data_IF_619518760653
#
_entry.id   IF_619518760653
#
_cell.length_a   1.000
_cell.length_b   1.000
_cell.length_c   1.000
_cell.angle_alpha   90.00
_cell.angle_beta   90.00
_cell.angle_gamma   90.00
#
_symmetry.space_group_name_H-M   'P 1'
#
loop_
_entity.id
_entity.type
_entity.pdbx_description
1 polymer ?
#
# COMPACT_ATOMS: atom_id res chain seq x y z
N UNK A 1 9.55 1.90 3.46
CA UNK A 1 8.18 2.04 4.42
C UNK A 1 8.03 3.57 4.59
N UNK A 2 9.47 4.30 5.16
CA UNK A 2 9.61 5.67 6.18
C UNK A 2 8.48 6.52 4.72
N UNK A 3 9.08 6.26 3.47
CA UNK A 3 8.90 7.39 1.96
C UNK A 3 7.02 7.12 2.18
N UNK A 4 6.36 6.18 2.49
CA UNK A 4 5.11 5.72 2.24
C UNK A 4 4.37 6.42 3.94
N UNK A 5 4.75 5.84 4.79
CA UNK A 5 4.10 6.58 6.07
C UNK A 5 4.48 8.19 6.02
N UNK A 6 5.20 8.42 5.68
CA UNK A 6 5.19 10.42 5.92
C UNK A 6 4.57 10.99 4.69
N UNK A 7 4.06 9.78 3.19
CA UNK A 7 3.53 10.78 2.59
C UNK A 7 1.81 10.45 3.03
N UNK A 8 1.40 9.63 3.44
CA UNK A 8 -0.13 9.47 3.36
C UNK A 8 -0.12 9.94 5.48
N UNK A 9 1.15 10.05 6.23
CA UNK A 9 1.39 10.50 7.75
C UNK A 9 0.71 12.28 7.29
N UNK A 10 1.24 13.17 6.56
CA UNK A 10 1.25 14.28 6.31
C UNK A 10 0.19 14.97 6.06
N UNK A 11 -0.89 13.92 5.42
CA UNK A 11 -1.66 13.79 4.70
C UNK A 11 -3.26 13.75 5.86
N UNK A 12 -2.82 12.80 6.65
CA UNK A 12 -3.36 13.02 7.81
C UNK A 12 -3.42 14.27 8.57
N UNK A 13 -2.24 14.30 9.17
CA UNK A 13 -1.94 15.20 9.96
C UNK A 13 -2.31 16.60 9.66
N UNK A 14 -2.22 16.94 8.37
CA UNK A 14 -2.65 18.31 7.55
C UNK A 14 -4.68 18.40 7.72
N UNK A 15 -4.88 17.40 7.42
CA UNK A 15 -6.69 16.85 7.76
C UNK A 15 -7.23 17.08 8.92
N UNK A 16 -6.07 16.35 10.09
CA UNK A 16 -6.79 16.72 11.73
C UNK A 16 -6.47 18.01 11.83
N UNK A 17 -5.82 18.68 11.23
CA UNK A 17 -5.14 20.42 11.73
C UNK A 17 -6.21 21.35 11.29
N UNK A 18 -6.91 20.97 9.77
CA UNK A 18 -7.78 21.99 9.05
C UNK A 18 -6.83 23.07 8.40
N UNK A 19 -5.82 22.20 8.14
CA UNK A 19 -4.56 23.43 7.15
C UNK A 19 -4.67 22.48 5.55
N UNK A 20 -4.37 23.30 4.60
CA UNK A 20 -4.16 22.78 3.29
C UNK A 20 -3.18 22.29 3.24
N UNK A 21 -3.33 21.12 2.43
CA UNK A 21 -2.57 19.97 2.07
C UNK A 21 -1.38 20.64 1.37
N UNK A 22 0.02 20.73 1.53
CA UNK A 22 1.03 21.31 0.19
C UNK A 22 0.84 20.49 -0.82
N UNK A 23 0.77 19.16 -0.11
CA UNK A 23 0.47 18.19 -1.88
C UNK A 23 -1.04 18.12 -1.88
N UNK A 24 -1.89 19.01 -2.90
CA UNK A 24 -3.36 18.82 -2.44
C UNK A 24 -3.38 17.56 -3.17
N UNK A 25 -4.25 16.38 -2.22
CA UNK A 25 -4.48 15.00 -3.12
C UNK A 25 -5.77 15.90 -4.25
N UNK A 26 -5.25 15.43 -5.55
CA UNK A 26 -6.11 15.67 -6.59
C UNK A 26 -7.48 15.47 -6.15
N UNK A 27 -8.57 16.25 -5.89
CA UNK A 27 -9.68 15.65 -5.75
C UNK A 27 -10.40 14.65 -6.70
N UNK A 28 -9.62 14.17 -7.28
CA UNK A 28 -10.25 12.94 -8.06
C UNK A 28 -10.43 11.44 -7.02
N UNK A 29 -12.36 11.79 -7.67
CA UNK A 29 -12.85 10.46 -6.83
C UNK A 29 -11.28 8.95 -6.40
N UNK A 30 -12.32 8.15 -5.80
CA UNK A 30 -11.04 7.17 -5.60
C UNK A 30 -11.97 6.33 -6.48
N UNK A 31 -10.59 6.14 -7.38
CA UNK A 31 -11.02 4.93 -8.46
C UNK A 31 -11.75 3.98 -8.45
N UNK A 32 -11.95 2.75 -9.43
CA UNK A 32 -12.08 1.56 -9.31
C UNK A 32 -11.15 0.59 -8.68
N UNK A 33 -10.08 0.66 -8.46
CA UNK A 33 -8.78 0.00 -8.19
C UNK A 33 -7.76 0.89 -7.33
N UNK A 34 -7.79 1.59 -6.58
CA UNK A 34 -7.24 2.52 -5.67
C UNK A 34 -5.55 1.97 -5.20
N UNK A 35 -4.53 2.35 -5.84
CA UNK A 35 -3.32 1.70 -5.43
C UNK A 35 -3.31 2.05 -3.78
N UNK A 36 -2.65 0.71 -2.97
CA UNK A 36 -2.85 0.06 -1.66
C UNK A 36 -1.59 1.28 -1.06
N UNK A 37 -0.61 2.01 -1.61
CA UNK A 37 0.28 2.66 -1.62
C UNK A 37 0.08 3.84 -1.29
N UNK A 38 -0.49 4.50 -2.54
CA UNK A 38 -0.57 5.92 -2.81
C UNK A 38 -2.15 6.16 -2.89
N UNK A 39 -2.84 5.23 -2.82
CA UNK A 39 -3.85 5.62 -3.31
C UNK A 39 -4.75 6.27 -4.20
N UNK A 40 -3.94 6.29 -5.14
CA UNK A 40 -4.08 6.89 -6.62
C UNK A 40 -4.68 5.98 -8.18
N UNK A 41 -5.51 5.90 -8.68
CA UNK A 41 -4.99 4.91 -10.10
C UNK A 41 -3.97 4.93 -10.75
N UNK A 42 -4.11 3.78 -11.63
CA UNK A 42 -3.02 3.72 -12.29
C UNK A 42 -1.91 2.98 -11.85
N UNK A 43 -1.67 2.20 -10.84
CA UNK A 43 -0.28 1.78 -10.20
C UNK A 43 -0.66 0.34 -10.35
N UNK A 44 0.17 -0.30 -11.00
CA UNK A 44 -0.16 -1.79 -10.84
C UNK A 44 0.92 -2.60 -9.51
N UNK A 45 -0.19 -3.27 -8.91
CA UNK A 45 0.15 -4.08 -7.77
C UNK A 45 0.25 -5.72 -7.99
N UNK A 46 0.88 -6.56 -8.30
CA UNK A 46 1.01 -8.16 -8.46
C UNK A 46 1.62 -8.61 -7.01
N UNK A 47 1.16 -9.95 -6.71
CA UNK A 47 1.25 -10.95 -6.36
C UNK A 47 2.30 -11.77 -7.26
N UNK A 48 3.65 -11.73 -6.85
CA UNK A 48 4.42 -13.06 -7.52
C UNK A 48 5.04 -13.82 -6.63
N UNK A 49 5.18 -15.30 -7.32
CA UNK A 49 5.05 -16.18 -6.57
C UNK A 49 6.78 -16.46 -7.42
N UNK A 50 7.59 -16.51 -6.08
CA UNK A 50 9.05 -16.55 -5.98
C UNK A 50 9.16 -18.26 -6.02
N UNK A 51 10.40 -18.68 -6.19
CA UNK A 51 11.12 -20.21 -6.49
C UNK A 51 10.95 -21.06 -5.10
N UNK A 52 10.39 -21.85 -4.92
CA UNK A 52 9.24 -22.71 -3.34
C UNK A 52 8.57 -21.91 -3.22
N UNK A 53 7.47 -21.18 -4.01
CA UNK A 53 6.26 -20.94 -3.35
C UNK A 53 6.27 -19.88 -2.61
N UNK A 54 6.98 -18.76 -2.22
CA UNK A 54 6.99 -17.74 -1.33
C UNK A 54 6.29 -17.10 -1.69
N UNK A 55 6.01 -15.90 -1.75
CA UNK A 55 5.05 -14.56 -2.39
C UNK A 55 6.07 -13.39 -1.92
N UNK A 56 5.72 -12.39 -2.64
CA UNK A 56 6.33 -11.56 -2.95
C UNK A 56 5.09 -10.37 -3.61
N UNK A 57 5.50 -8.64 -3.23
CA UNK A 57 4.70 -8.27 -3.86
C UNK A 57 5.85 -7.22 -4.73
N UNK A 58 4.97 -7.20 -6.11
CA UNK A 58 5.94 -5.94 -7.15
C UNK A 58 4.62 -5.40 -7.46
N UNK A 59 5.40 -3.69 -7.70
CA UNK A 59 4.47 -2.30 -7.74
C UNK A 59 5.38 -1.21 -8.25
N UNK A 60 4.84 -0.67 -10.06
CA UNK A 60 5.72 0.43 -10.19
C UNK A 60 4.97 1.89 -9.27
N UNK A 61 4.17 1.41 -8.39
CA UNK A 61 4.33 2.94 -7.53
C UNK A 61 5.63 3.29 -6.99
N UNK A 62 5.94 4.46 -6.67
CA UNK A 62 6.80 5.16 -6.09
C UNK A 62 6.81 5.33 -4.32
N UNK A 63 5.99 4.62 -4.10
CA UNK A 63 5.26 4.29 -2.59
C UNK A 63 5.68 2.86 -2.35
N UNK A 64 6.06 2.06 -2.84
CA UNK A 64 6.14 0.53 -2.92
C UNK A 64 7.47 -0.01 -1.97
N UNK A 65 7.10 -0.26 -1.23
CA UNK A 65 7.83 -0.76 0.01
C UNK A 65 8.42 -2.47 -0.41
N UNK A 66 9.64 -2.06 -1.57
CA UNK A 66 10.50 -3.55 -2.24
C UNK A 66 10.80 -4.41 -1.08
N UNK A 67 11.10 -4.00 0.33
CA UNK A 67 11.59 -5.39 1.19
C UNK A 67 10.91 -5.57 2.13
N UNK A 68 9.59 -5.14 1.77
CA UNK A 68 8.28 -5.76 2.20
C UNK A 68 8.71 -7.37 2.47
N UNK A 69 8.76 -8.36 3.75
CA UNK A 69 8.59 -9.63 4.09
C UNK A 69 7.15 -10.37 3.43
N UNK A 70 6.60 -10.93 2.45
CA UNK A 70 5.33 -10.98 2.64
C UNK A 70 4.61 -11.93 4.14
N UNK A 71 5.71 -12.57 4.07
CA UNK A 71 5.44 -14.04 4.75
C UNK A 71 4.95 -13.78 6.36
N UNK A 72 6.78 -12.80 6.73
CA UNK A 72 6.19 -12.02 7.69
C UNK A 72 5.09 -11.04 8.39
N UNK A 73 4.54 -10.07 7.51
CA UNK A 73 3.92 -9.27 7.12
C UNK A 73 2.47 -9.80 7.21
N UNK A 74 2.09 -11.43 6.40
CA UNK A 74 0.88 -12.12 6.86
C UNK A 74 0.68 -12.60 8.42
N UNK A 75 1.23 -12.30 9.00
CA UNK A 75 1.52 -13.23 10.72
C UNK A 75 0.12 -12.17 11.34
N UNK A 76 -0.51 -11.94 11.77
CA UNK A 76 -1.58 -11.65 12.73
C UNK A 76 -0.76 -11.85 14.21
N UNK A 77 -0.45 -11.06 14.82
CA UNK A 77 -0.05 -10.91 16.50
C UNK A 77 -0.91 -10.08 17.29
N UNK A 78 -1.35 -10.04 18.19
CA UNK A 78 -1.69 -9.38 19.48
C UNK A 78 -1.20 -7.68 19.70
N UNK A 79 -0.04 -7.83 19.30
CA UNK A 79 0.90 -6.49 19.24
C UNK A 79 0.83 -6.19 17.81
N UNK A 80 0.64 -6.66 16.51
CA UNK A 80 0.49 -6.58 15.62
C UNK A 80 -0.80 -7.17 14.57
N UNK A 81 -2.07 -6.46 14.91
CA UNK A 81 -3.26 -7.06 14.28
C UNK A 81 -3.26 -6.82 13.07
N UNK A 82 -3.04 -6.04 11.99
CA UNK A 82 -3.28 -5.75 10.92
C UNK A 82 -2.37 -6.54 9.71
N UNK A 83 -2.81 -7.37 9.01
CA UNK A 83 -1.99 -8.02 8.06
C UNK A 83 -2.02 -7.03 7.04
N UNK A 84 -0.91 -6.14 7.05
CA UNK A 84 -1.38 -5.24 5.28
C UNK A 84 -0.66 -6.16 4.45
N UNK A 85 -1.33 -6.92 4.04
CA UNK A 85 -0.96 -7.52 2.37
C UNK A 85 -1.68 -8.06 2.11
N UNK A 86 -1.31 -7.60 0.11
CA UNK A 86 -2.21 -7.90 -0.63
C UNK A 86 -2.54 -9.07 -0.50
N UNK A 87 -4.22 -9.53 -0.92
CA UNK A 87 -4.79 -10.65 -0.63
C UNK A 87 -4.07 -11.08 -2.15
N UNK A 88 -4.58 -12.64 -2.63
CA UNK A 88 -4.44 -13.56 -3.32
C UNK A 88 -5.90 -13.83 -4.02
N UNK A 89 -6.11 -12.86 -5.35
CA UNK A 89 -7.56 -13.19 -6.04
C UNK A 89 -7.62 -14.24 -6.45
N UNK A 90 -8.43 -15.51 -6.13
CA UNK A 90 -8.67 -16.56 -6.61
C UNK A 90 -9.23 -16.89 -7.92
N UNK A 91 -9.70 -15.23 -8.70
CA UNK A 91 -10.05 -15.34 -9.58
C UNK A 91 -8.96 -14.90 -11.19
N UNK A 92 -8.20 -14.28 -10.32
CA UNK A 92 -6.81 -14.01 -11.28
C UNK A 92 -5.66 -14.76 -11.04
N UNK A 93 -5.51 -15.49 -12.14
CA UNK A 93 -4.50 -16.29 -12.79
C UNK A 93 -3.02 -15.66 -13.32
#
# INVERSE_FOLDING_TARGET
>A
LNKMCNHVGAHILHSLRSTNDPKPCSKQAVGENPCGFCGLEGCLTQLQEKKKGSLSVASNCTYHYAAMNYKAAAKFSKAVPCSNVPVHCPLCS
#
